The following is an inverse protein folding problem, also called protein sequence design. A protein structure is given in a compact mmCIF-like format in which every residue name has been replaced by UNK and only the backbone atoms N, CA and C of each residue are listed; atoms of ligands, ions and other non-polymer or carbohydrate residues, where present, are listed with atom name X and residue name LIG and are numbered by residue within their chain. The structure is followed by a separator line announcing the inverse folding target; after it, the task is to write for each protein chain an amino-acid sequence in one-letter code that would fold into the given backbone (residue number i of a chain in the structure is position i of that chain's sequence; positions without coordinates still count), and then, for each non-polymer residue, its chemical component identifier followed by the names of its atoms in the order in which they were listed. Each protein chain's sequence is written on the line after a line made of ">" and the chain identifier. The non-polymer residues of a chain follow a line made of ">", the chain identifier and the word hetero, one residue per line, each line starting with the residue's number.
data_IF_848432095483
#
_entry.id   IF_848432095483
#
_cell.length_a   1.000
_cell.length_b   1.000
_cell.length_c   1.000
_cell.angle_alpha   90.00
_cell.angle_beta   90.00
_cell.angle_gamma   90.00
#
_symmetry.space_group_name_H-M   'P 1'
#
loop_
_entity.id
_entity.type
_entity.pdbx_description
1 polymer ?
#
# COMPACT_ATOMS: atom_id res chain seq x y z
N UNK A 1 -1.99 -9.99 18.16
CA UNK A 1 -1.02 -8.95 17.23
C UNK A 1 -1.44 -9.42 15.62
N UNK A 2 -1.58 -8.87 14.60
CA UNK A 2 -1.78 -9.43 13.43
C UNK A 2 -0.87 -8.55 12.49
N UNK A 3 -0.61 -9.13 11.10
CA UNK A 3 -0.13 -8.16 10.35
C UNK A 3 -0.48 -7.89 8.84
N UNK A 4 -0.04 -6.68 8.72
CA UNK A 4 -0.56 -6.14 7.75
C UNK A 4 0.28 -5.40 6.81
N UNK A 5 0.35 -5.99 5.76
CA UNK A 5 1.35 -5.56 4.20
C UNK A 5 0.66 -4.58 3.13
N UNK A 6 1.30 -3.61 2.62
CA UNK A 6 0.78 -2.44 1.85
C UNK A 6 1.62 -2.65 1.12
N UNK A 7 1.09 -2.90 -0.74
CA UNK A 7 2.07 -3.16 -1.41
C UNK A 7 1.34 -2.00 -2.84
N UNK A 8 2.16 -0.92 -3.03
CA UNK A 8 1.70 0.39 -3.59
C UNK A 8 2.66 1.04 -4.85
N UNK A 9 2.49 1.74 -5.83
CA UNK A 9 3.82 2.03 -6.61
C UNK A 9 3.75 3.35 -6.08
N UNK A 10 5.13 3.70 -6.22
CA UNK A 10 6.09 4.91 -5.45
C UNK A 10 5.10 6.49 -5.34
N UNK A 11 4.88 6.41 -6.57
CA UNK A 11 3.89 7.75 -6.70
C UNK A 11 2.46 8.00 -5.92
N UNK A 12 2.15 7.16 -5.29
CA UNK A 12 1.43 7.50 -4.12
C UNK A 12 1.81 7.17 -2.58
N UNK A 13 2.88 6.57 -2.55
CA UNK A 13 3.74 6.29 -1.56
C UNK A 13 3.43 7.60 -0.23
N UNK A 14 3.78 9.08 -0.62
CA UNK A 14 3.46 10.40 -0.03
C UNK A 14 1.80 10.03 0.61
N UNK A 15 1.03 9.98 -0.23
CA UNK A 15 -0.81 9.88 -0.01
C UNK A 15 -0.78 8.64 0.98
N UNK A 16 -0.28 7.78 0.96
CA UNK A 16 -0.45 6.53 2.01
C UNK A 16 0.27 7.21 3.04
N UNK A 17 1.30 7.57 3.16
CA UNK A 17 1.79 7.77 4.85
C UNK A 17 1.13 8.76 5.19
N UNK A 18 0.45 9.88 4.53
CA UNK A 18 0.18 11.09 5.11
C UNK A 18 -1.72 10.31 5.66
N UNK A 19 -2.05 9.62 4.84
CA UNK A 19 -3.29 9.27 5.11
C UNK A 19 -3.39 8.33 6.33
N UNK A 20 -2.25 7.80 6.65
CA UNK A 20 -2.13 6.78 8.06
C UNK A 20 -1.91 8.02 9.17
N UNK A 21 -1.44 8.59 8.75
CA UNK A 21 -0.99 9.80 9.69
C UNK A 21 -1.87 10.48 10.27
N UNK A 22 -3.05 10.91 9.66
CA UNK A 22 -4.68 11.49 9.76
C UNK A 22 -5.20 10.71 10.23
N UNK A 23 -5.17 9.28 10.15
CA UNK A 23 -5.73 8.26 10.92
C UNK A 23 -5.42 7.89 12.30
N UNK A 24 -4.34 8.42 12.31
CA UNK A 24 -2.99 8.30 13.77
C UNK A 24 -2.94 6.80 13.89
N UNK A 25 -2.26 6.42 12.72
CA UNK A 25 -1.98 4.26 13.06
C UNK A 25 -1.19 4.41 11.68
N UNK A 26 -0.25 3.40 12.00
CA UNK A 26 0.91 3.00 11.05
C UNK A 26 1.89 4.00 11.90
N UNK A 27 2.11 3.92 12.92
CA UNK A 27 3.58 4.51 12.97
C UNK A 27 5.09 3.85 12.84
N UNK A 28 4.59 2.54 13.26
CA UNK A 28 5.61 2.06 13.44
C UNK A 28 5.43 0.99 11.79
N UNK A 29 6.64 0.58 11.01
CA UNK A 29 6.59 -0.15 10.29
C UNK A 29 7.64 -0.35 9.53
N UNK A 30 7.79 -1.57 8.82
CA UNK A 30 8.98 -2.01 7.81
C UNK A 30 8.78 -1.83 6.37
N UNK A 31 9.96 -1.11 5.76
CA UNK A 31 9.42 -0.23 4.80
C UNK A 31 10.48 -1.63 3.24
N UNK A 32 10.18 -2.34 2.45
CA UNK A 32 10.82 -2.56 1.36
C UNK A 32 10.55 -1.62 -0.01
N UNK A 33 11.79 -0.50 0.04
CA UNK A 33 11.51 0.22 -0.83
C UNK A 33 11.03 -0.31 -2.59
N UNK A 34 12.00 -1.54 -2.77
CA UNK A 34 11.85 -1.70 -4.46
C UNK A 34 11.49 -3.28 -4.44
N UNK A 35 10.04 -3.40 -4.48
CA UNK A 35 9.41 -4.55 -4.80
C UNK A 35 8.83 -4.74 -6.38
N UNK A 36 8.44 -6.19 -6.47
CA UNK A 36 8.07 -6.59 -8.23
C UNK A 36 7.03 -7.48 -7.75
N UNK A 37 6.34 -7.15 -8.49
CA UNK A 37 5.00 -8.42 -8.89
C UNK A 37 4.47 -8.63 -10.07
N UNK A 38 3.97 -9.51 -10.01
CA UNK A 38 2.59 -9.61 -11.08
C UNK A 38 1.13 -9.75 -10.80
N UNK A 39 0.81 -9.03 -11.58
CA UNK A 39 -0.76 -8.87 -10.97
C UNK A 39 -1.54 -9.74 -11.69
N UNK A 40 -2.89 -10.25 -11.70
CA UNK A 40 -3.76 -10.39 -12.53
C UNK A 40 -3.93 -9.88 -13.79
N UNK A 41 -3.62 -8.84 -13.88
CA UNK A 41 -3.18 -8.45 -15.18
C UNK A 41 -1.87 -8.51 -16.34
N UNK A 42 -1.34 -9.17 -15.11
CA UNK A 42 0.17 -9.00 -16.02
C UNK A 42 1.07 -7.60 -16.14
N UNK A 43 2.12 -7.96 -16.62
CA UNK A 43 3.03 -6.58 -16.98
C UNK A 43 2.06 -6.27 -18.14
N UNK A 44 2.49 -4.65 -18.45
CA UNK A 44 1.62 -4.30 -19.43
C UNK A 44 2.64 -4.39 -20.87
N UNK A 45 2.01 -5.08 -21.58
CA UNK A 45 3.05 -4.89 -22.78
C UNK A 45 3.18 -3.87 -23.58
N UNK A 46 4.09 -3.46 -24.11
CA UNK A 46 4.06 -2.33 -25.03
C UNK A 46 4.72 -1.28 -24.22
N UNK A 47 4.38 -1.50 -23.04
CA UNK A 47 4.39 -0.03 -22.10
C UNK A 47 5.87 0.20 -21.92
N UNK A 48 6.91 1.08 -22.09
CA UNK A 48 7.95 1.28 -22.29
C UNK A 48 8.41 2.34 -20.53
N UNK A 49 7.42 2.51 -19.72
CA UNK A 49 7.54 2.80 -18.44
C UNK A 49 7.26 1.43 -17.69
N UNK A 50 8.75 1.03 -17.67
CA UNK A 50 8.84 -0.34 -17.08
C UNK A 50 9.90 -0.52 -16.31
N UNK A 51 9.95 -1.33 -15.21
CA UNK A 51 8.73 -1.96 -14.31
C UNK A 51 8.51 -1.17 -13.76
N UNK A 52 6.96 -0.52 -12.84
CA UNK A 52 6.73 0.84 -12.40
C UNK A 52 7.18 -0.13 -11.04
N UNK A 53 8.03 1.05 -10.26
CA UNK A 53 8.56 0.85 -8.94
C UNK A 53 7.55 0.71 -7.93
N UNK A 54 7.55 -0.70 -7.32
CA UNK A 54 6.20 -0.59 -5.82
C UNK A 54 7.25 -0.60 -4.61
N UNK A 55 6.49 -0.67 -4.03
CA UNK A 55 7.25 -0.40 -2.76
C UNK A 55 6.52 -1.12 -1.48
N UNK A 56 7.06 -1.70 -0.26
CA UNK A 56 5.73 -2.66 0.62
C UNK A 56 6.01 -1.71 1.91
N UNK A 57 4.94 -1.69 2.74
CA UNK A 57 4.95 -1.42 4.20
C UNK A 57 4.67 -2.48 5.21
N UNK A 58 5.05 -2.78 6.01
CA UNK A 58 4.73 -4.09 6.76
C UNK A 58 4.49 -3.90 8.35
N UNK A 59 3.47 -4.01 8.47
CA UNK A 59 2.63 -3.33 10.36
C UNK A 59 2.43 -4.72 11.07
N UNK A 60 2.82 -4.56 12.43
CA UNK A 60 2.30 -5.43 13.21
C UNK A 60 2.14 -4.92 14.27
N UNK A 61 0.63 -5.26 14.37
CA UNK A 61 -0.31 -3.97 15.02
C UNK A 61 -1.64 -5.38 15.99
N UNK A 62 -2.18 -4.27 16.28
CA UNK A 62 -3.30 -4.86 17.18
C UNK A 62 -4.73 -4.45 15.91
N UNK A 63 -5.80 -5.34 16.15
CA UNK A 63 -6.65 -5.77 15.18
C UNK A 63 -7.43 -4.35 14.80
N UNK A 64 -7.68 -3.15 15.93
CA UNK A 64 -7.92 -1.94 15.81
C UNK A 64 -7.53 -1.12 14.95
N UNK A 65 -6.07 -0.78 15.24
CA UNK A 65 -5.25 -0.30 14.33
C UNK A 65 -5.35 -0.82 12.87
N UNK A 66 -5.18 -2.05 12.70
CA UNK A 66 -5.43 -2.89 11.28
C UNK A 66 -6.11 -1.96 10.47
N UNK A 67 -7.70 -2.16 11.19
CA UNK A 67 -8.70 -1.09 10.57
C UNK A 67 -8.56 0.11 9.78
N UNK A 68 -7.95 0.96 10.89
CA UNK A 68 -7.55 1.63 11.01
C UNK A 68 -6.60 2.45 9.54
N UNK A 69 -5.44 1.61 9.31
CA UNK A 69 -4.86 1.30 8.36
C UNK A 69 -5.78 1.30 7.18
N UNK A 70 -6.63 0.19 6.46
CA UNK A 70 -7.32 -0.16 6.02
C UNK A 70 -8.09 1.52 5.54
N UNK A 71 -8.36 1.88 6.21
CA UNK A 71 -9.76 3.22 6.25
C UNK A 71 -8.50 3.90 5.63
N UNK A 72 -7.13 4.11 5.72
CA UNK A 72 -6.07 5.11 5.25
C UNK A 72 -6.07 4.58 3.49
N UNK A 73 -5.68 3.03 3.68
CA UNK A 73 -5.63 3.10 2.18
C UNK A 73 -6.71 3.08 1.54
N UNK A 74 -7.87 2.82 1.73
CA UNK A 74 -9.27 3.08 1.19
C UNK A 74 -9.59 4.44 0.50
N UNK A 75 -9.00 5.16 1.75
CA UNK A 75 -9.37 6.98 1.54
C UNK A 75 -8.24 7.24 0.21
N UNK A 76 -7.51 6.61 0.05
CA UNK A 76 -6.18 7.03 -1.36
C UNK A 76 -6.44 6.38 -2.28
N UNK A 77 -7.25 4.66 -2.02
CA UNK A 77 -7.64 4.05 -3.04
C UNK A 77 -8.66 4.97 -3.95
N UNK A 78 -9.67 5.71 -3.55
CA UNK A 78 -10.20 6.28 -4.15
C UNK A 78 -9.69 7.42 -4.99
N UNK A 79 -8.78 8.31 -3.77
CA UNK A 79 -8.51 9.65 -5.17
C UNK A 79 -7.57 9.31 -5.98
N UNK A 80 -7.14 7.87 -5.84
CA UNK A 80 -6.43 7.43 -6.87
C UNK A 80 -6.53 5.93 -7.46
N UNK A 81 -7.43 6.00 -8.04
CA UNK A 81 -8.31 5.01 -8.85
C UNK A 81 -7.46 4.15 -9.99
N UNK A 82 -6.72 4.63 -10.60
CA UNK A 82 -5.96 4.06 -11.46
C UNK A 82 -4.24 3.83 -10.90
N UNK A 83 -4.08 4.04 -9.75
CA UNK A 83 -2.69 3.58 -8.90
C UNK A 83 -2.66 2.21 -8.45
N UNK A 84 -1.77 1.22 -8.87
CA UNK A 84 -2.14 0.11 -8.02
C UNK A 84 -1.41 0.41 -6.75
N UNK A 85 -2.98 -0.27 -5.72
CA UNK A 85 -2.13 -0.36 -4.35
C UNK A 85 -3.13 -1.50 -3.95
N UNK A 86 -2.44 -2.15 -2.90
CA UNK A 86 -2.78 -3.59 -2.49
C UNK A 86 -2.71 -3.38 -0.88
N UNK A 87 -3.71 -3.95 -0.53
CA UNK A 87 -3.48 -4.44 1.13
C UNK A 87 -3.96 -5.69 1.53
N UNK A 88 -2.98 -6.22 2.33
CA UNK A 88 -3.80 -7.61 3.06
C UNK A 88 -3.62 -7.73 4.20
N UNK A 89 -3.89 -8.64 4.95
CA UNK A 89 -4.28 -8.75 6.32
C UNK A 89 -5.37 -9.50 7.22
N UNK A 90 -5.83 -8.21 6.87
CA UNK A 90 -7.31 -7.81 8.01
C UNK A 90 -8.32 -8.84 6.25
N UNK A 91 -8.87 -9.90 6.87
CA UNK A 91 -10.75 -10.29 6.23
C UNK A 91 -11.47 -9.97 6.96
#
# INVERSE_FOLDING_TARGET
>A
MIRIEIIANHSVEENILEALKLEGVGKYYTKYPNVHGIGSTGPRMGDSIWPEENFALVFWCEEEEGRGIERAVASVKKHFPDEGIKIFGLQ
#
